data_IF_934189203381
#
_entry.id   IF_934189203381
#
_cell.length_a   1.000
_cell.length_b   1.000
_cell.length_c   1.000
_cell.angle_alpha   90.00
_cell.angle_beta   90.00
_cell.angle_gamma   90.00
#
_symmetry.space_group_name_H-M   'P 1'
#
loop_
_entity.id
_entity.type
_entity.pdbx_description
1 polymer ?
#
# COMPACT_ATOMS: atom_id res chain seq x y z
N UNK A 1 3.36 -21.80 -1.06
CA UNK A 1 3.57 -20.63 -1.01
C UNK A 1 4.25 -20.76 -0.02
N UNK A 2 5.99 -20.00 0.05
CA UNK A 2 6.71 -19.61 1.06
C UNK A 2 5.89 -18.24 2.05
N UNK A 3 5.93 -18.71 3.13
CA UNK A 3 5.50 -17.82 4.46
C UNK A 3 5.62 -16.26 4.38
N UNK A 4 4.92 -15.66 3.68
CA UNK A 4 5.00 -14.19 3.32
C UNK A 4 4.72 -13.90 4.53
N UNK A 5 5.60 -12.71 5.53
CA UNK A 5 5.09 -11.90 6.37
C UNK A 5 4.36 -10.68 6.16
N UNK A 6 2.83 -10.86 6.74
CA UNK A 6 1.74 -9.58 6.79
C UNK A 6 1.84 -8.93 8.16
N UNK A 7 1.45 -8.14 8.14
CA UNK A 7 0.78 -7.13 9.36
C UNK A 7 -0.38 -6.59 8.52
N UNK A 8 -1.53 -6.77 9.80
CA UNK A 8 -3.10 -6.43 9.51
C UNK A 8 -3.68 -5.58 11.01
N UNK A 9 -4.04 -4.88 10.96
CA UNK A 9 -3.98 -3.65 12.11
C UNK A 9 -3.15 -3.92 13.14
N UNK A 10 -1.94 -4.25 13.21
CA UNK A 10 -1.13 -4.14 14.38
C UNK A 10 -0.44 -5.73 14.77
N UNK A 11 -1.83 -6.53 13.65
CA UNK A 11 -1.34 -8.01 14.02
C UNK A 11 -0.44 -9.04 12.99
N UNK A 12 0.50 -9.09 13.35
CA UNK A 12 1.69 -9.51 12.88
C UNK A 12 1.01 -11.24 12.14
N UNK A 13 1.19 -11.75 10.97
CA UNK A 13 0.88 -13.35 10.40
C UNK A 13 1.00 -13.73 9.23
N UNK A 14 1.39 -14.82 9.11
CA UNK A 14 1.09 -14.81 7.37
C UNK A 14 0.06 -14.61 6.53
N UNK A 15 0.71 -14.29 5.46
CA UNK A 15 -0.56 -13.67 4.44
C UNK A 15 -1.74 -14.27 4.33
N UNK A 16 -1.52 -15.22 4.12
CA UNK A 16 -2.74 -16.42 3.96
C UNK A 16 -3.78 -16.30 4.95
N UNK A 17 -3.19 -15.91 6.33
CA UNK A 17 -4.35 -15.82 7.83
C UNK A 17 -4.87 -14.39 7.30
N UNK A 18 -4.25 -13.49 6.80
CA UNK A 18 -5.51 -12.49 6.58
C UNK A 18 -6.78 -12.20 6.16
N UNK A 19 -7.79 -11.65 6.85
CA UNK A 19 -9.05 -11.60 6.37
C UNK A 19 -9.62 -10.17 6.59
N UNK A 20 -9.99 -10.54 5.15
CA UNK A 20 -10.42 -8.94 4.74
C UNK A 20 -12.30 -8.83 4.78
N UNK A 21 -12.75 -8.00 5.13
CA UNK A 21 -14.09 -7.97 4.93
C UNK A 21 -14.71 -7.25 3.92
N UNK A 22 -15.30 -8.18 2.80
CA UNK A 22 -16.02 -7.24 1.65
C UNK A 22 -16.60 -6.23 1.85
N UNK A 23 -17.16 -5.63 2.69
CA UNK A 23 -17.13 -4.40 3.07
C UNK A 23 -16.30 -3.45 3.33
N UNK A 24 -15.12 -3.44 3.61
CA UNK A 24 -13.97 -2.62 3.53
C UNK A 24 -13.92 -1.68 2.31
N UNK A 25 -13.93 -0.35 2.86
CA UNK A 25 -13.96 0.63 1.71
C UNK A 25 -12.87 0.48 0.40
N UNK A 26 -11.57 -0.01 1.15
CA UNK A 26 -10.62 -0.41 0.05
C UNK A 26 -11.09 -1.56 -1.08
N UNK A 27 -11.60 -2.58 -0.87
CA UNK A 27 -12.42 -2.92 -1.51
C UNK A 27 -13.18 -2.77 -2.68
N UNK A 28 -14.55 -2.01 -1.49
CA UNK A 28 -15.82 -1.48 -2.79
C UNK A 28 -15.61 -0.25 -3.07
N UNK A 29 -14.87 0.58 -3.34
CA UNK A 29 -14.04 1.71 -3.54
C UNK A 29 -13.01 2.36 -4.09
N UNK A 30 -12.05 1.39 -3.82
CA UNK A 30 -10.77 1.73 -3.74
C UNK A 30 -10.10 2.87 -2.80
N UNK A 31 -11.00 3.16 -1.45
CA UNK A 31 -10.83 4.17 -0.35
C UNK A 31 -9.60 4.20 0.78
N UNK A 32 -8.28 4.17 0.02
CA UNK A 32 -7.49 3.76 0.52
C UNK A 32 -6.06 4.11 -0.25
N UNK A 33 -5.01 4.68 0.56
CA UNK A 33 -3.58 4.96 -0.05
C UNK A 33 -2.57 3.80 0.07
N UNK A 34 -1.54 3.70 -0.41
CA UNK A 34 -0.20 3.03 -0.01
C UNK A 34 1.08 3.49 -0.62
N UNK A 35 2.11 2.74 -0.07
CA UNK A 35 3.07 3.18 -0.32
C UNK A 35 3.85 1.71 -0.48
N UNK A 36 5.16 1.49 -1.33
CA UNK A 36 6.20 0.53 -1.73
C UNK A 36 7.31 0.87 -1.26
N UNK A 37 7.80 0.09 -0.46
CA UNK A 37 9.11 1.00 0.16
C UNK A 37 10.15 -0.47 0.23
N UNK A 38 11.01 -0.17 -0.87
CA UNK A 38 12.01 -0.91 -1.31
C UNK A 38 13.48 -1.16 -0.36
N UNK A 39 14.11 -1.53 0.33
CA UNK A 39 14.87 -2.07 1.51
C UNK A 39 16.57 -3.03 0.88
N UNK A 40 17.29 -2.08 1.20
CA UNK A 40 18.56 -3.00 0.86
C UNK A 40 19.57 -3.22 2.30
N UNK A 41 20.07 -4.25 2.50
CA UNK A 41 20.86 -4.58 3.55
C UNK A 41 19.86 -4.38 4.85
N UNK A 42 18.67 -4.77 4.47
CA UNK A 42 17.61 -4.65 5.96
C UNK A 42 17.06 -3.43 5.97
N UNK A 43 17.90 -2.45 5.51
CA UNK A 43 17.36 -1.02 5.51
C UNK A 43 16.15 -0.57 4.60
N UNK A 44 15.27 0.37 4.94
CA UNK A 44 14.69 0.72 4.15
C UNK A 44 15.13 2.32 3.30
N UNK A 45 14.80 2.26 2.04
CA UNK A 45 15.51 3.45 1.03
C UNK A 45 14.22 4.59 0.35
N UNK A 46 15.28 5.65 1.36
CA UNK A 46 14.46 6.80 1.48
C UNK A 46 13.21 6.82 1.68
N UNK A 47 13.67 6.11 3.21
CA UNK A 47 12.12 5.46 4.27
C UNK A 47 11.40 6.67 4.10
N UNK A 48 11.87 7.61 5.10
CA UNK A 48 11.06 8.96 5.30
C UNK A 48 10.53 9.60 4.76
N UNK A 49 11.20 9.70 3.41
CA UNK A 49 10.29 10.36 1.73
C UNK A 49 9.39 9.74 1.87
N UNK A 50 8.94 8.08 1.90
CA UNK A 50 7.69 7.41 1.39
C UNK A 50 6.57 7.27 2.69
N UNK A 51 7.59 7.53 3.48
CA UNK A 51 6.50 8.06 5.31
C UNK A 51 5.79 8.85 4.86
N UNK A 52 6.22 10.11 4.51
CA UNK A 52 6.01 11.62 4.42
C UNK A 52 4.85 11.87 3.27
N UNK A 53 4.93 10.63 2.14
CA UNK A 53 4.36 10.88 1.27
C UNK A 53 3.12 10.23 1.40
N UNK A 54 3.05 8.61 2.31
CA UNK A 54 2.31 8.42 2.67
C UNK A 54 0.62 9.16 3.96
N UNK A 55 1.84 9.92 4.74
CA UNK A 55 0.81 11.07 5.45
C UNK A 55 0.02 12.23 4.41
N UNK A 56 1.36 12.32 3.52
CA UNK A 56 0.23 13.50 2.65
C UNK A 56 -0.46 13.06 2.11
N UNK A 57 -1.00 11.61 1.46
CA UNK A 57 -1.99 11.11 0.79
C UNK A 57 -3.05 10.56 1.63
N UNK A 58 -2.94 9.94 3.24
CA UNK A 58 -3.90 10.04 4.61
C UNK A 58 -4.51 11.63 4.07
N UNK A 59 -4.33 12.19 4.78
CA UNK A 59 -4.09 13.94 4.86
C UNK A 59 -5.01 14.40 3.77
N UNK A 60 -4.69 14.37 2.28
CA UNK A 60 -5.74 14.63 0.99
C UNK A 60 -7.27 13.72 1.41
N UNK A 61 -7.07 12.87 1.59
CA UNK A 61 -8.42 11.72 1.48
C UNK A 61 -9.31 11.86 2.76
N UNK A 62 -8.76 12.98 4.06
CA UNK A 62 -9.20 13.02 5.23
C UNK A 62 -9.01 11.60 6.56
N UNK A 63 -8.02 10.71 6.04
CA UNK A 63 -8.32 9.49 6.82
C UNK A 63 -7.18 9.28 7.90
N UNK A 64 -7.65 9.34 8.89
CA UNK A 64 -7.18 9.44 10.21
C UNK A 64 -6.03 7.71 10.21
N UNK A 65 -4.59 8.07 10.38
CA UNK A 65 -3.54 7.24 10.50
C UNK A 65 -2.31 7.66 11.89
N UNK A 66 -2.17 7.07 12.25
CA UNK A 66 -1.00 7.22 13.81
C UNK A 66 0.15 6.85 12.34
N UNK A 67 0.97 7.34 11.55
CA UNK A 67 2.11 7.32 11.58
C UNK A 67 3.48 6.66 11.62
N UNK A 68 3.15 7.10 13.12
CA UNK A 68 4.44 6.72 13.81
C UNK A 68 4.31 4.94 14.10
N UNK A 69 3.13 4.33 14.44
CA UNK A 69 2.76 2.86 14.60
C UNK A 69 3.06 2.46 13.57
N UNK A 70 2.45 3.11 11.91
CA UNK A 70 2.92 2.39 10.90
C UNK A 70 4.48 2.08 10.47
N UNK A 71 5.29 3.31 10.75
CA UNK A 71 6.65 3.11 10.28
C UNK A 71 7.22 2.08 11.23
N UNK A 72 7.06 1.86 12.67
CA UNK A 72 7.18 1.12 13.17
C UNK A 72 7.03 -0.65 12.66
N UNK A 73 5.67 -0.76 12.38
CA UNK A 73 5.16 -1.72 12.13
C UNK A 73 5.81 -2.33 10.29
N UNK A 74 6.13 -1.20 9.48
CA UNK A 74 7.15 -1.77 8.52
C UNK A 74 8.78 -1.95 8.75
N UNK A 75 8.84 -1.31 9.61
CA UNK A 75 10.89 -1.68 10.01
C UNK A 75 10.22 -3.18 10.90
N UNK A 76 9.38 -3.66 11.57
CA UNK A 76 9.33 -4.83 11.79
C UNK A 76 8.84 -5.58 11.07
N UNK A 77 8.25 -5.70 9.60
CA UNK A 77 8.15 -6.42 9.05
C UNK A 77 9.45 -6.85 7.69
N UNK A 78 10.24 -5.89 7.74
CA UNK A 78 11.65 -6.24 7.40
C UNK A 78 12.15 -6.84 8.37
N UNK A 79 12.04 -6.59 9.89
CA UNK A 79 12.98 -7.77 10.22
C UNK A 79 12.95 -9.09 10.53
N UNK A 80 11.49 -9.33 11.04
CA UNK A 80 10.99 -10.57 10.69
C UNK A 80 11.22 -11.32 9.38
N UNK A 81 11.15 -10.79 8.62
CA UNK A 81 11.33 -11.71 7.23
C UNK A 81 12.57 -11.79 7.30
N UNK A 82 13.47 -11.48 7.93
CA UNK A 82 15.02 -11.72 7.80
C UNK A 82 15.95 -11.63 6.08
N UNK A 83 14.80 -11.13 5.49
CA UNK A 83 14.77 -10.78 4.08
C UNK A 83 16.65 -9.88 3.92
N UNK A 84 17.38 -9.91 3.35
CA UNK A 84 18.76 -8.81 2.86
C UNK A 84 17.87 -7.42 1.87
N UNK A 85 17.38 -7.59 1.03
CA UNK A 85 16.85 -7.24 -0.23
C UNK A 85 15.27 -7.26 -0.02
N UNK A 86 14.55 -6.12 -0.51
CA UNK A 86 13.26 -6.68 -1.15
C UNK A 86 12.40 -5.14 -1.25
N UNK A 87 11.23 -5.53 -0.89
CA UNK A 87 9.86 -4.14 -0.64
C UNK A 87 8.88 -4.76 0.31
N UNK A 88 8.43 -3.43 1.34
CA UNK A 88 7.43 -3.62 2.06
C UNK A 88 6.08 -2.93 0.97
N UNK A 89 4.95 -3.54 0.72
CA UNK A 89 3.94 -3.02 0.56
C UNK A 89 3.09 -2.51 1.54
N UNK A 90 2.67 -1.53 2.19
CA UNK A 90 1.94 -0.66 2.86
C UNK A 90 0.77 -0.11 2.56
N UNK A 91 -0.42 -0.47 2.97
CA UNK A 91 -1.88 -0.02 3.00
C UNK A 91 -2.10 0.78 3.90
N UNK A 92 -3.42 1.99 3.38
CA UNK A 92 -4.01 2.52 5.15
C UNK A 92 -5.03 2.69 4.17
N UNK A 93 -6.18 2.01 4.70
CA UNK A 93 -7.32 2.31 4.13
C UNK A 93 -8.75 2.61 5.23
N UNK A 94 -9.88 3.62 4.86
CA UNK A 94 -10.47 4.49 4.99
C UNK A 94 -11.54 3.36 6.54
N UNK A 95 -11.38 2.09 6.13
CA UNK A 95 -12.01 0.90 6.82
C UNK A 95 -13.32 0.28 6.56
N UNK A 96 -13.90 -0.43 7.60
CA UNK A 96 -15.27 -1.38 7.11
C UNK A 96 -16.40 -0.88 7.18
N UNK A 97 -17.25 -0.33 6.50
CA UNK A 97 -18.74 0.53 6.54
C UNK A 97 -19.47 -0.57 7.05
N UNK A 98 -20.91 -0.33 7.31
CA UNK A 98 -21.71 -1.30 7.17
C UNK A 98 -22.42 -1.37 6.01
N UNK A 99 -22.63 -0.61 5.60
CA UNK A 99 -23.11 -0.86 4.15
C UNK A 99 -22.20 0.12 2.65
N UNK A 100 -22.76 -0.28 1.27
CA UNK A 100 -21.97 0.22 0.16
C UNK A 100 -22.44 1.40 0.26
N UNK A 101 -21.76 2.51 1.00
CA UNK A 101 -22.51 3.90 0.16
C UNK A 101 -21.38 4.81 -0.34
N UNK A 102 -21.55 5.91 -0.50
CA UNK A 102 -20.23 7.11 -0.80
C UNK A 102 -20.14 7.92 0.21
N UNK A 103 -21.33 8.40 1.03
CA UNK A 103 -21.35 8.68 2.58
C UNK A 103 -20.77 7.54 3.30
N UNK A 104 -19.49 7.53 4.21
CA UNK A 104 -19.31 7.02 5.18
C UNK A 104 -19.80 7.72 6.57
N UNK A 105 -19.74 6.29 7.22
CA UNK A 105 -19.82 6.56 8.75
C UNK A 105 -18.77 7.60 9.39
N UNK A 106 -19.01 8.62 10.34
CA UNK A 106 -17.92 9.22 10.95
C UNK A 106 -16.53 8.55 11.93
N UNK A 107 -17.40 7.50 12.58
CA UNK A 107 -16.55 6.75 13.57
C UNK A 107 -15.88 5.32 12.79
N UNK A 108 -15.89 5.55 11.73
CA UNK A 108 -15.55 4.97 10.87
C UNK A 108 -13.66 3.95 11.27
N UNK A 109 -13.27 3.54 11.59
CA UNK A 109 -11.59 2.42 12.10
C UNK A 109 -11.25 2.51 11.02
N UNK A 110 -10.21 2.91 10.87
CA UNK A 110 -9.03 2.79 10.12
C UNK A 110 -8.29 1.33 10.06
N UNK A 111 -8.13 0.85 8.83
CA UNK A 111 -7.55 -0.43 8.64
C UNK A 111 -6.36 -0.20 7.86
N UNK A 112 -5.47 -1.12 9.05
CA UNK A 112 -3.67 -0.78 8.04
C UNK A 112 -3.85 -2.27 7.94
N UNK A 113 -2.67 -2.78 6.32
CA UNK A 113 -2.52 -3.82 5.56
C UNK A 113 -1.26 -3.75 5.59
N UNK A 114 0.10 -4.75 5.48
CA UNK A 114 0.92 -4.85 4.80
C UNK A 114 1.63 -6.18 4.81
N UNK A 115 2.80 -5.97 4.33
CA UNK A 115 3.46 -7.50 3.36
C UNK A 115 4.70 -7.56 2.79
N UNK A 116 5.41 -7.94 2.83
CA UNK A 116 6.98 -7.72 2.79
C UNK A 116 7.22 -8.82 1.84
N UNK A 117 8.18 -8.88 0.66
CA UNK A 117 8.54 -9.81 -0.51
C UNK A 117 10.06 -9.28 -0.91
N UNK A 118 10.87 -10.76 -0.69
CA UNK A 118 12.04 -10.52 -1.12
C UNK A 118 12.19 -10.33 -2.43
N UNK A 119 13.08 -9.47 -2.74
CA UNK A 119 13.57 -9.14 -4.34
C UNK A 119 14.84 -8.41 -4.65
N UNK A 120 15.30 -9.10 -5.23
CA UNK A 120 16.82 -8.68 -6.14
C UNK A 120 16.55 -7.37 -7.05
N UNK A 121 16.87 -6.10 -7.34
CA UNK A 121 16.59 -5.22 -7.97
C UNK A 121 17.84 -5.42 -8.97
N UNK A 122 17.45 -5.40 -10.29
CA UNK A 122 18.17 -5.64 -11.30
C UNK A 122 18.13 -4.36 -12.20
N UNK A 123 18.79 -3.47 -12.77
CA UNK A 123 18.92 -2.75 -14.10
C UNK A 123 18.39 -3.43 -15.08
N UNK A 124 17.18 -3.07 -15.91
CA UNK A 124 16.49 -3.28 -16.61
C UNK A 124 16.73 -2.37 -18.36
N UNK A 125 16.32 -2.78 -19.13
CA UNK A 125 16.42 -1.71 -20.52
C UNK A 125 15.39 -1.79 -21.08
N UNK A 126 14.08 -0.95 -21.14
CA UNK A 126 12.66 -1.11 -21.39
C UNK A 126 12.49 -0.15 -22.52
N UNK A 127 12.16 -0.76 -23.22
CA UNK A 127 11.14 0.05 -24.66
C UNK A 127 9.76 0.50 -24.13
N UNK A 128 9.31 1.85 -24.41
CA UNK A 128 8.61 2.61 -23.54
C UNK A 128 7.77 3.29 -24.76
N UNK A 129 6.79 3.25 -24.75
CA UNK A 129 5.71 4.28 -25.79
C UNK A 129 5.07 5.21 -25.21
N UNK A 130 5.45 6.92 -25.40
CA UNK A 130 4.57 7.88 -24.83
C UNK A 130 3.62 8.40 -25.39
N UNK A 131 2.50 8.33 -24.70
CA UNK A 131 0.68 8.30 -24.83
C UNK A 131 0.46 9.57 -24.07
N UNK A 132 -1.05 10.29 -24.06
CA UNK A 132 -1.52 11.12 -23.49
C UNK A 132 -1.99 10.67 -22.02
N UNK A 133 -2.19 11.06 -21.53
CA UNK A 133 -2.11 10.40 -19.89
C UNK A 133 -3.48 10.94 -19.81
N UNK A 134 -4.38 9.58 -19.67
CA UNK A 134 -5.94 9.70 -19.42
C UNK A 134 -6.19 9.05 -18.02
N UNK A 135 -5.13 9.05 -17.08
CA UNK A 135 -5.66 8.88 -15.93
C UNK A 135 -6.50 9.84 -14.93
N UNK A 136 -6.55 9.48 -14.05
CA UNK A 136 -7.24 10.48 -12.89
C UNK A 136 -6.20 11.93 -12.78
N UNK A 137 -7.17 12.95 -12.67
CA UNK A 137 -6.28 14.54 -12.30
C UNK A 137 -5.84 14.45 -11.14
N UNK A 138 -6.04 13.57 -10.27
CA UNK A 138 -5.04 13.55 -8.56
C UNK A 138 -4.75 12.89 -8.16
N UNK A 139 -3.29 12.10 -9.50
CA UNK A 139 -2.31 11.43 -9.29
C UNK A 139 -1.73 12.17 -7.94
N UNK A 140 -1.39 13.07 -7.53
CA UNK A 140 -0.59 13.88 -6.36
C UNK A 140 -1.02 12.48 -5.36
N UNK A 141 -1.99 11.84 -5.04
CA UNK A 141 -2.51 10.76 -3.89
C UNK A 141 -2.12 9.84 -4.71
N UNK A 142 -1.21 9.11 -3.50
CA UNK A 142 -1.14 7.77 -4.02
C UNK A 142 -1.71 6.79 -3.17
N UNK A 143 -3.19 6.99 -4.08
CA UNK A 143 -4.15 6.01 -3.64
C UNK A 143 -4.70 4.84 -4.53
N UNK A 144 -4.71 3.52 -4.13
CA UNK A 144 -5.32 2.16 -4.53
C UNK A 144 -6.04 2.56 -5.64
N UNK A 145 -6.37 3.41 -6.55
CA UNK A 145 -7.42 3.39 -7.78
C UNK A 145 -5.85 3.45 -8.98
N UNK A 146 -5.61 2.47 -9.13
CA UNK A 146 -4.81 2.01 -10.23
C UNK A 146 -5.40 1.11 -11.60
N UNK A 147 -6.85 1.59 -11.91
CA UNK A 147 -7.08 0.77 -12.67
C UNK A 147 -6.85 1.13 -14.01
N UNK A 148 -6.99 2.83 -14.61
CA UNK A 148 -5.61 3.40 -15.51
C UNK A 148 -4.60 2.56 -15.99
N UNK A 149 -3.65 3.08 -14.58
CA UNK A 149 -2.18 2.34 -14.60
C UNK A 149 -2.20 0.97 -15.12
N UNK A 150 -3.20 -0.06 -14.71
CA UNK A 150 -3.77 -0.93 -15.48
C UNK A 150 -3.72 -1.31 -16.88
N UNK A 151 -4.04 -0.68 -17.15
CA UNK A 151 -5.07 -0.68 -18.74
C UNK A 151 -3.90 -0.08 -19.72
N UNK A 152 -3.27 0.99 -19.34
CA UNK A 152 -2.25 1.58 -20.00
C UNK A 152 -0.43 0.46 -19.92
N UNK A 153 -0.65 -0.53 -18.81
CA UNK A 153 0.32 -1.65 -18.15
C UNK A 153 0.16 -2.55 -19.42
N UNK A 154 -1.49 -2.79 -19.59
CA UNK A 154 -2.06 -4.31 -20.78
C UNK A 154 -1.43 -3.93 -22.10
N UNK A 155 -1.46 -2.74 -22.26
CA UNK A 155 -1.13 -2.52 -23.95
C UNK A 155 0.23 -3.22 -24.47
N UNK A 156 1.10 -3.09 -22.87
CA UNK A 156 2.58 -4.00 -23.52
C UNK A 156 2.08 -5.72 -23.92
N UNK A 157 1.00 -6.26 -23.55
CA UNK A 157 0.60 -7.57 -23.09
C UNK A 157 0.40 -7.72 -25.23
#
# INVERSE_FOLDING_TARGET
>A
MENVHAVFNGTFDNLENIKISPLSRAYTFSDSVYEVIPFHNAKGIAFDRHIKRLQKSCNSLSISANIDLISKEIIELINKSKFKDGYVYYQVSRGVDQIRSHMFNADISTETFGYVVEHTFESQSLKVMLCEDVRWQRCDIKSTSLLGNIMLSLIHI
#
